data_IF_956976609807
#
_entry.id   IF_956976609807
#
_cell.length_a   1.000
_cell.length_b   1.000
_cell.length_c   1.000
_cell.angle_alpha   90.00
_cell.angle_beta   90.00
_cell.angle_gamma   90.00
#
_symmetry.space_group_name_H-M   'P 1'
#
loop_
_entity.id
_entity.type
_entity.pdbx_description
1 polymer ?
#
# COMPACT_ATOMS: atom_id res chain seq x y z
N UNK A 1 17.15 -91.06 -19.92
CA UNK A 1 17.87 -90.02 -19.05
C UNK A 1 16.92 -88.65 -19.07
N UNK A 2 17.15 -88.98 -17.46
CA UNK A 2 16.21 -88.45 -16.56
C UNK A 2 16.89 -86.78 -16.28
N UNK A 3 16.11 -85.69 -17.02
CA UNK A 3 16.43 -84.57 -16.12
C UNK A 3 15.58 -83.89 -15.19
N UNK A 4 15.83 -83.73 -13.97
CA UNK A 4 15.70 -83.15 -12.82
C UNK A 4 15.41 -81.78 -12.57
N UNK A 5 14.38 -80.97 -12.76
CA UNK A 5 13.61 -79.79 -12.35
C UNK A 5 13.79 -79.21 -10.88
N UNK A 6 14.48 -78.08 -10.53
CA UNK A 6 14.34 -77.68 -9.04
C UNK A 6 13.64 -76.83 -8.93
N UNK A 7 12.79 -76.82 -8.67
CA UNK A 7 12.00 -75.32 -7.64
C UNK A 7 12.27 -75.05 -6.78
N UNK A 8 12.77 -73.79 -6.99
CA UNK A 8 13.20 -72.38 -5.86
C UNK A 8 11.67 -72.15 -5.31
N UNK A 9 11.96 -71.42 -4.07
CA UNK A 9 10.63 -71.28 -3.59
C UNK A 9 10.50 -69.54 -3.73
N UNK A 10 9.28 -68.92 -3.70
CA UNK A 10 8.78 -67.66 -3.67
C UNK A 10 9.03 -67.25 -2.53
N UNK A 11 9.36 -65.83 -2.45
CA UNK A 11 9.55 -65.29 -1.55
C UNK A 11 8.02 -64.31 -1.42
N UNK A 12 7.32 -64.57 0.03
CA UNK A 12 6.30 -63.97 0.51
C UNK A 12 6.44 -62.58 0.89
N UNK A 13 5.96 -61.25 0.00
CA UNK A 13 5.74 -59.75 1.06
C UNK A 13 4.87 -59.64 1.45
N UNK A 14 4.88 -59.45 2.69
CA UNK A 14 3.64 -58.60 3.00
C UNK A 14 4.66 -57.32 4.40
N UNK A 15 4.83 -56.64 3.84
CA UNK A 15 5.04 -54.95 4.92
C UNK A 15 5.12 -53.74 4.04
N UNK A 16 5.12 -53.55 2.71
CA UNK A 16 5.48 -52.45 2.20
C UNK A 16 4.13 -51.07 2.24
N UNK A 17 2.71 -52.10 2.60
CA UNK A 17 1.70 -51.06 2.27
C UNK A 17 1.13 -50.32 3.70
N UNK A 18 1.76 -50.70 4.39
CA UNK A 18 1.39 -49.99 6.08
C UNK A 18 2.34 -48.39 6.40
N UNK A 19 2.98 -48.72 5.41
CA UNK A 19 4.29 -47.31 5.97
C UNK A 19 4.08 -45.92 5.19
N UNK A 20 3.00 -46.29 3.85
CA UNK A 20 2.76 -45.21 2.87
C UNK A 20 1.32 -44.89 3.40
N UNK A 21 0.46 -45.40 3.92
CA UNK A 21 -0.31 -44.57 4.87
C UNK A 21 -0.26 -43.59 5.87
N UNK A 22 0.65 -43.29 6.64
CA UNK A 22 1.22 -43.06 8.11
C UNK A 22 1.65 -41.68 7.41
N UNK A 23 2.60 -41.81 6.69
CA UNK A 23 3.28 -40.71 6.37
C UNK A 23 2.50 -39.26 5.28
N UNK A 24 1.44 -40.09 4.53
CA UNK A 24 0.03 -39.31 4.06
C UNK A 24 -0.46 -38.86 4.96
N UNK A 25 -0.81 -39.07 5.86
CA UNK A 25 -1.36 -38.28 7.34
C UNK A 25 -1.06 -37.25 7.79
N UNK A 26 0.14 -37.50 7.71
CA UNK A 26 1.17 -36.02 8.59
C UNK A 26 1.47 -35.12 7.94
N UNK A 27 0.93 -35.10 6.50
CA UNK A 27 1.06 -34.22 5.35
C UNK A 27 0.27 -33.34 5.24
N UNK A 28 -0.99 -33.93 5.33
CA UNK A 28 -2.32 -33.10 5.45
C UNK A 28 -2.94 -32.84 7.14
N UNK A 29 -2.16 -32.61 7.68
CA UNK A 29 -2.33 -32.02 8.97
C UNK A 29 -2.13 -30.83 8.81
N UNK A 30 -1.02 -29.89 8.87
CA UNK A 30 -0.72 -28.57 8.19
C UNK A 30 -2.24 -28.24 7.89
N UNK A 31 -2.01 -28.51 6.65
CA UNK A 31 -3.17 -27.68 5.39
C UNK A 31 -4.41 -27.46 6.04
N UNK A 32 -4.82 -28.39 6.61
CA UNK A 32 -6.36 -28.79 7.59
C UNK A 32 -6.28 -27.80 8.60
N UNK A 33 -5.67 -27.65 9.15
CA UNK A 33 -4.94 -26.43 10.39
C UNK A 33 -5.08 -25.36 9.94
N UNK A 34 -4.40 -25.18 8.72
CA UNK A 34 -4.27 -23.59 7.98
C UNK A 34 -5.77 -23.13 7.49
N UNK A 35 -6.38 -24.26 7.04
CA UNK A 35 -7.67 -23.69 6.70
C UNK A 35 -8.80 -23.59 7.48
N UNK A 36 -8.66 -24.49 8.66
CA UNK A 36 -9.31 -24.04 9.90
C UNK A 36 -9.18 -22.26 10.70
N UNK A 37 -8.01 -22.24 10.97
CA UNK A 37 -7.46 -20.81 11.18
C UNK A 37 -8.50 -19.37 10.17
N UNK A 38 -7.93 -20.12 9.28
CA UNK A 38 -8.26 -18.62 7.59
C UNK A 38 -10.08 -18.77 8.02
N UNK A 39 -10.64 -19.92 8.29
CA UNK A 39 -12.06 -19.82 8.43
C UNK A 39 -12.84 -18.99 9.66
N UNK A 40 -11.75 -19.73 11.19
CA UNK A 40 -12.11 -18.98 12.23
C UNK A 40 -11.73 -17.35 11.88
N UNK A 41 -11.12 -16.65 11.23
CA UNK A 41 -11.04 -15.54 10.68
C UNK A 41 -11.77 -14.72 10.40
N UNK A 42 -12.56 -15.48 9.51
CA UNK A 42 -13.80 -14.91 8.83
C UNK A 42 -14.97 -15.19 9.23
N UNK A 43 -15.07 -15.99 10.08
CA UNK A 43 -16.51 -15.78 11.18
C UNK A 43 -16.32 -15.13 12.46
N UNK A 44 -14.85 -14.65 12.75
CA UNK A 44 -14.75 -13.39 13.95
C UNK A 44 -15.00 -12.47 13.46
N UNK A 45 -14.69 -11.84 11.86
CA UNK A 45 -14.97 -10.63 10.79
C UNK A 45 -16.60 -10.59 10.88
N UNK A 46 -17.04 -11.45 11.01
CA UNK A 46 -18.83 -11.43 10.98
C UNK A 46 -19.27 -10.73 11.98
N UNK A 47 -18.65 -10.41 13.39
CA UNK A 47 -18.78 -10.17 14.30
C UNK A 47 -18.46 -8.58 14.82
N UNK A 48 -17.87 -8.25 13.53
CA UNK A 48 -16.83 -6.56 13.76
C UNK A 48 -17.97 -5.96 12.95
N UNK A 49 -19.04 -5.55 13.31
CA UNK A 49 -19.74 -4.34 12.35
C UNK A 49 -19.97 -3.50 11.34
N UNK A 50 -18.62 -2.98 11.47
CA UNK A 50 -18.30 -1.88 10.62
C UNK A 50 -17.61 -2.43 9.53
N UNK A 51 -17.37 -4.35 9.37
CA UNK A 51 -16.41 -4.30 8.77
C UNK A 51 -16.49 -5.01 7.29
N UNK A 52 -16.66 -4.33 6.25
CA UNK A 52 -17.65 -4.33 5.16
C UNK A 52 -16.56 -5.51 4.26
N UNK A 53 -15.27 -5.98 4.28
CA UNK A 53 -14.58 -7.01 3.42
C UNK A 53 -13.35 -7.35 4.10
N UNK A 54 -12.68 -8.76 4.04
CA UNK A 54 -12.09 -8.95 4.95
C UNK A 54 -11.25 -10.19 3.48
N UNK A 55 -10.07 -9.47 3.07
CA UNK A 55 -9.22 -10.17 2.85
C UNK A 55 -7.60 -10.83 2.98
N UNK A 56 -7.41 -12.16 3.25
CA UNK A 56 -5.77 -12.76 3.99
C UNK A 56 -5.08 -13.26 2.30
N UNK A 57 -3.85 -12.73 2.31
CA UNK A 57 -3.16 -13.23 1.30
C UNK A 57 -1.97 -13.38 1.83
N UNK A 58 -0.82 -14.34 1.22
CA UNK A 58 0.37 -14.54 1.82
C UNK A 58 1.20 -14.79 0.05
N UNK A 59 2.35 -13.64 0.30
CA UNK A 59 3.34 -14.11 -1.25
C UNK A 59 2.63 -14.03 -1.88
N UNK A 60 1.35 -12.95 -2.16
CA UNK A 60 0.79 -12.42 -3.17
C UNK A 60 -0.15 -13.11 -3.97
N UNK A 61 -0.56 -14.33 -3.11
CA UNK A 61 -2.00 -15.36 -3.09
C UNK A 61 -2.86 -15.13 -2.01
N UNK A 62 -4.17 -14.68 -2.74
CA UNK A 62 -5.49 -14.83 -1.85
C UNK A 62 -5.46 -16.21 -1.06
N UNK A 63 -5.36 -16.40 0.05
CA UNK A 63 -5.61 -17.78 1.21
C UNK A 63 -7.23 -17.46 1.22
N UNK A 64 -7.75 -16.25 1.82
CA UNK A 64 -8.96 -16.43 1.80
C UNK A 64 -9.53 -15.14 1.83
N UNK A 65 -10.88 -14.94 1.43
CA UNK A 65 -11.61 -13.67 0.85
C UNK A 65 -13.23 -13.70 1.49
N UNK A 66 -13.82 -12.73 1.87
CA UNK A 66 -15.27 -12.94 2.27
C UNK A 66 -15.59 -11.03 2.17
N UNK A 67 -17.18 -10.77 1.81
CA UNK A 67 -17.91 -9.77 1.88
C UNK A 67 -18.31 -10.01 2.65
N UNK A 68 -19.03 -8.74 3.76
CA UNK A 68 -19.76 -9.04 4.95
C UNK A 68 -21.07 -7.95 4.84
N UNK A 69 -21.88 -8.19 4.95
CA UNK A 69 -23.17 -7.39 4.96
C UNK A 69 -23.78 -6.65 3.28
N UNK A 70 -23.80 -8.01 2.56
CA UNK A 70 -24.32 -7.52 1.43
C UNK A 70 -23.02 -6.95 0.53
N UNK A 71 -21.55 -6.41 0.89
CA UNK A 71 -20.77 -5.73 0.50
C UNK A 71 -19.95 -7.45 -0.35
N UNK A 72 -19.00 -6.86 -1.69
CA UNK A 72 -18.22 -7.69 -1.94
C UNK A 72 -16.69 -7.38 -2.14
N UNK A 73 -15.57 -8.06 -2.21
CA UNK A 73 -14.46 -8.25 -2.10
C UNK A 73 -13.69 -7.19 -3.62
N UNK A 74 -14.75 -7.39 -4.34
CA UNK A 74 -14.52 -6.91 -5.74
C UNK A 74 -14.80 -5.43 -6.01
N UNK A 75 -15.78 -5.02 -4.89
CA UNK A 75 -16.36 -3.27 -4.84
C UNK A 75 -15.56 -2.48 -4.28
N UNK A 76 -14.82 -1.54 -5.31
CA UNK A 76 -14.29 -0.55 -5.20
C UNK A 76 -14.51 0.52 -3.68
N UNK A 77 -13.54 0.99 -2.76
CA UNK A 77 -14.01 1.68 -1.54
C UNK A 77 -12.59 2.22 -1.94
N UNK A 78 -13.33 3.25 -1.06
CA UNK A 78 -12.29 4.38 -0.16
C UNK A 78 -11.49 4.03 0.96
N UNK A 79 -9.91 3.90 0.72
CA UNK A 79 -8.98 2.82 1.36
C UNK A 79 -8.77 4.31 2.17
N UNK A 80 -8.90 5.34 2.24
CA UNK A 80 -8.04 6.57 3.00
C UNK A 80 -7.17 6.88 3.27
N UNK A 81 -6.57 6.78 4.06
CA UNK A 81 -4.87 7.00 4.54
C UNK A 81 -4.10 5.95 3.49
N UNK A 82 -4.17 4.78 3.29
CA UNK A 82 -3.91 3.97 2.71
C UNK A 82 -3.46 4.19 1.48
N UNK A 83 -3.94 5.34 0.40
CA UNK A 83 -3.71 5.59 -0.49
C UNK A 83 -2.36 6.31 -0.72
N UNK A 84 -1.61 7.08 0.59
CA UNK A 84 -0.95 7.54 1.06
C UNK A 84 0.40 6.27 0.13
N UNK A 85 0.19 5.03 0.19
CA UNK A 85 1.21 3.90 0.21
C UNK A 85 0.75 4.21 -2.03
N UNK A 86 0.41 4.41 -2.13
CA UNK A 86 0.09 4.70 -3.72
C UNK A 86 0.91 5.86 -4.19
N UNK A 87 0.48 7.16 -3.20
CA UNK A 87 1.31 8.26 -3.97
C UNK A 87 3.24 7.73 -3.43
N UNK A 88 3.38 7.08 -2.39
CA UNK A 88 4.61 6.77 -2.01
C UNK A 88 5.30 5.76 -3.57
N UNK A 89 4.72 5.22 -3.85
CA UNK A 89 5.01 3.87 -5.28
C UNK A 89 5.25 5.04 -5.98
N UNK A 90 4.40 5.99 -6.47
CA UNK A 90 4.82 6.71 -7.59
C UNK A 90 5.79 7.69 -7.57
N UNK A 91 6.41 8.25 -6.31
CA UNK A 91 7.52 8.93 -5.95
C UNK A 91 8.35 8.10 -6.00
N UNK A 92 8.74 6.72 -5.64
CA UNK A 92 9.65 5.93 -6.06
C UNK A 92 9.96 5.68 -7.49
N UNK A 93 8.88 5.39 -8.26
CA UNK A 93 9.01 5.32 -9.83
C UNK A 93 9.53 6.64 -10.54
N UNK A 94 9.00 7.73 -9.89
CA UNK A 94 9.45 8.88 -10.66
C UNK A 94 10.93 8.88 -10.21
N UNK A 95 11.54 8.39 -9.12
CA UNK A 95 13.04 8.77 -8.88
C UNK A 95 13.64 7.99 -9.75
N UNK A 96 13.31 6.37 -10.03
CA UNK A 96 13.98 5.43 -11.15
C UNK A 96 13.62 6.46 -12.53
N UNK A 97 12.82 7.12 -12.89
CA UNK A 97 12.71 7.79 -13.78
C UNK A 97 13.24 9.03 -14.81
N UNK A 98 14.10 9.50 -12.88
CA UNK A 98 14.62 10.66 -13.11
C UNK A 98 13.67 11.77 -13.21
N UNK A 99 12.63 11.73 -12.82
CA UNK A 99 12.00 12.99 -13.02
C UNK A 99 12.20 13.36 -11.42
N UNK A 100 12.37 12.87 -10.36
CA UNK A 100 13.02 13.56 -9.07
C UNK A 100 14.35 12.90 -8.81
N UNK A 101 15.21 13.79 -8.73
CA UNK A 101 16.81 13.22 -8.67
C UNK A 101 16.91 11.82 -7.39
N UNK A 102 16.42 12.49 -5.84
CA UNK A 102 16.79 11.81 -5.05
C UNK A 102 15.68 11.66 -3.76
N UNK A 103 15.98 11.15 -2.71
CA UNK A 103 15.18 11.68 -1.68
C UNK A 103 15.34 12.84 -0.94
N UNK A 104 16.44 13.06 -0.49
CA UNK A 104 17.16 14.45 -0.50
C UNK A 104 16.95 15.71 -1.27
N UNK A 105 16.13 15.06 -2.66
CA UNK A 105 16.15 16.67 -3.01
C UNK A 105 14.76 17.72 -2.64
N UNK A 106 15.86 19.29 -2.50
CA UNK A 106 14.43 20.01 -1.27
C UNK A 106 13.47 20.28 -2.22
N UNK A 107 12.39 20.29 -1.65
CA UNK A 107 10.57 20.37 -2.14
C UNK A 107 10.76 22.08 -2.25
N UNK A 108 11.96 22.61 -2.01
CA UNK A 108 11.02 23.97 -2.53
C UNK A 108 12.23 24.55 -3.50
N UNK A 109 12.72 23.84 -4.68
CA UNK A 109 13.14 23.69 -6.12
C UNK A 109 12.12 23.21 -7.11
N UNK A 110 11.51 22.38 -6.15
CA UNK A 110 10.56 21.03 -6.77
C UNK A 110 8.86 22.21 -6.68
N UNK A 111 8.76 23.27 -5.93
CA UNK A 111 7.48 23.54 -5.70
C UNK A 111 7.55 24.76 -5.63
N UNK A 112 8.80 25.71 -6.60
CA UNK A 112 8.96 26.91 -6.13
C UNK A 112 7.29 27.88 -6.35
N UNK A 113 7.18 27.79 -7.86
CA UNK A 113 6.03 28.19 -7.82
C UNK A 113 4.58 28.78 -6.70
N UNK A 114 4.92 27.54 -6.10
CA UNK A 114 3.53 27.42 -4.85
C UNK A 114 4.28 27.75 -3.36
N UNK A 115 4.91 28.42 -3.26
CA UNK A 115 5.88 28.94 -1.99
C UNK A 115 5.07 29.89 -1.35
N UNK A 116 4.68 30.00 -0.30
CA UNK A 116 4.26 31.59 0.22
C UNK A 116 4.91 32.61 0.36
N UNK A 117 4.39 33.58 -0.50
CA UNK A 117 5.13 34.84 -0.48
C UNK A 117 6.44 35.24 0.98
N UNK A 118 6.46 34.79 1.88
CA UNK A 118 7.35 34.97 2.95
C UNK A 118 7.63 33.55 3.51
N UNK A 119 8.32 32.58 2.60
CA UNK A 119 8.52 31.48 3.22
C UNK A 119 9.46 31.41 4.90
N UNK A 120 9.00 30.64 5.17
CA UNK A 120 10.01 30.15 6.52
C UNK A 120 11.27 29.55 5.58
N UNK A 121 12.67 30.00 6.19
CA UNK A 121 14.03 29.62 5.63
C UNK A 121 14.00 28.28 6.13
N UNK A 122 13.82 27.35 6.95
CA UNK A 122 13.58 25.48 7.22
C UNK A 122 12.81 25.04 5.64
N UNK A 123 11.88 25.78 5.11
CA UNK A 123 11.23 25.41 4.19
C UNK A 123 12.50 24.73 2.70
N UNK A 124 13.61 25.68 2.68
CA UNK A 124 14.98 25.34 1.66
C UNK A 124 15.72 24.04 2.34
N UNK A 125 15.03 23.00 3.25
CA UNK A 125 15.72 22.41 4.26
C UNK A 125 14.86 20.86 4.00
N UNK A 126 13.64 21.15 3.94
CA UNK A 126 12.51 20.18 3.44
C UNK A 126 12.91 19.19 2.50
N UNK A 127 12.86 17.97 2.39
CA UNK A 127 13.26 17.14 1.65
C UNK A 127 12.48 16.63 0.89
N UNK A 128 12.66 15.72 0.04
CA UNK A 128 11.02 14.50 -0.51
C UNK A 128 10.88 13.48 0.50
N UNK A 129 11.96 12.82 0.94
CA UNK A 129 12.15 12.25 1.96
C UNK A 129 11.71 12.30 3.65
N UNK A 130 11.41 13.64 3.48
CA UNK A 130 11.18 14.18 4.61
C UNK A 130 9.09 14.12 4.99
N UNK A 131 8.89 14.46 3.45
CA UNK A 131 6.83 14.44 3.10
C UNK A 131 7.12 12.83 2.64
N UNK A 132 7.82 11.97 2.66
CA UNK A 132 7.46 10.29 2.53
C UNK A 132 7.38 9.73 4.07
N UNK A 133 8.09 10.07 5.15
CA UNK A 133 8.61 9.80 5.95
C UNK A 133 7.86 10.47 7.29
N UNK A 134 7.33 11.78 7.25
CA UNK A 134 6.24 12.44 7.68
C UNK A 134 7.25 13.71 8.35
N UNK A 135 8.06 13.86 8.34
CA UNK A 135 9.49 14.50 8.93
C UNK A 135 9.57 15.72 8.20
N UNK A 136 8.93 16.25 7.61
CA UNK A 136 8.63 18.20 7.10
C UNK A 136 9.03 18.82 8.16
N UNK A 137 8.35 18.68 9.10
CA UNK A 137 8.14 19.64 10.71
C UNK A 137 7.13 20.56 10.67
N UNK A 138 6.46 20.65 9.25
CA UNK A 138 5.69 21.24 8.86
C UNK A 138 4.40 20.99 9.72
N UNK A 139 3.84 21.94 10.62
CA UNK A 139 2.66 21.89 11.81
C UNK A 139 1.35 20.32 10.28
N UNK A 140 0.83 19.52 11.88
CA UNK A 140 -0.34 18.84 10.77
C UNK A 140 -1.69 19.70 9.94
N UNK A 141 -1.59 18.73 8.94
CA UNK A 141 -3.34 19.52 8.27
C UNK A 141 -4.34 18.02 8.74
N UNK A 142 -3.90 17.27 9.13
CA UNK A 142 -4.71 16.18 9.47
C UNK A 142 -5.49 16.26 11.08
N UNK A 143 -6.40 14.88 11.12
CA UNK A 143 -7.45 15.52 12.13
C UNK A 143 -7.69 16.40 12.58
N UNK A 144 -7.95 16.80 13.61
CA UNK A 144 -9.19 18.57 13.83
C UNK A 144 -9.01 19.05 12.44
N UNK A 145 -7.31 19.87 12.14
CA UNK A 145 -7.00 20.31 11.13
C UNK A 145 -7.07 20.44 9.44
N UNK A 146 -7.77 19.04 9.14
CA UNK A 146 -7.88 18.33 7.87
C UNK A 146 -9.18 19.51 7.34
N UNK A 147 -10.20 19.83 8.11
CA UNK A 147 -11.82 20.91 7.39
C UNK A 147 -11.18 22.30 7.09
N UNK A 148 -9.92 22.22 7.83
CA UNK A 148 -9.97 24.28 7.66
C UNK A 148 -8.71 24.19 6.42
N UNK A 149 -7.78 22.96 5.95
CA UNK A 149 -6.90 23.00 5.39
C UNK A 149 -8.01 22.64 3.78
N UNK A 150 -8.70 21.70 3.97
CA UNK A 150 -9.49 21.36 2.75
C UNK A 150 -10.42 22.56 2.18
N UNK A 151 -10.97 23.44 3.28
CA UNK A 151 -11.59 24.72 2.72
C UNK A 151 -10.71 26.04 2.53
N UNK A 152 -9.49 25.98 2.32
CA UNK A 152 -8.73 26.70 1.43
C UNK A 152 -8.78 26.70 0.19
N UNK A 153 -8.27 27.67 -0.14
CA UNK A 153 -8.50 27.88 -1.89
C UNK A 153 -7.35 27.77 -2.53
N UNK A 154 -5.67 26.85 -1.97
CA UNK A 154 -5.36 26.43 -2.28
C UNK A 154 -4.16 25.85 -1.71
N UNK A 155 -4.54 24.10 -1.61
CA UNK A 155 -3.99 23.13 -0.46
C UNK A 155 -2.29 23.22 0.07
N UNK A 156 -1.74 22.83 -1.48
CA UNK A 156 -0.36 23.18 -1.67
C UNK A 156 -0.04 24.34 -1.17
N UNK A 157 -0.04 25.35 -0.86
CA UNK A 157 0.01 26.49 -0.45
C UNK A 157 -0.18 26.50 0.68
N UNK A 158 -1.27 26.00 0.97
CA UNK A 158 -1.55 26.34 2.88
C UNK A 158 -1.15 25.34 3.24
N UNK A 159 -0.36 23.88 3.30
CA UNK A 159 0.51 23.42 3.81
C UNK A 159 1.69 23.84 4.02
N UNK A 160 2.19 24.23 2.72
CA UNK A 160 3.56 25.11 2.81
C UNK A 160 4.02 26.02 4.03
N UNK A 161 2.31 26.77 4.01
CA UNK A 161 2.43 28.11 4.98
C UNK A 161 1.99 27.23 6.51
N UNK A 162 2.29 25.99 6.67
CA UNK A 162 1.89 25.68 8.28
C UNK A 162 3.01 25.96 8.82
N UNK A 163 2.82 26.71 9.87
CA UNK A 163 3.83 27.15 11.02
C UNK A 163 5.05 25.39 11.31
N UNK A 164 5.97 25.71 11.57
CA UNK A 164 7.14 24.76 11.53
C UNK A 164 6.68 23.98 13.44
N UNK A 165 6.97 23.26 13.80
CA UNK A 165 6.65 22.27 14.81
C UNK A 165 7.61 21.62 15.35
N UNK A 166 8.97 21.44 14.59
CA UNK A 166 9.70 20.55 14.31
C UNK A 166 11.12 21.15 13.35
N UNK A 167 11.91 20.88 13.55
CA UNK A 167 13.13 20.87 12.57
C UNK A 167 13.25 19.67 11.47
N UNK A 168 13.06 20.03 10.05
CA UNK A 168 12.95 18.92 9.22
C UNK A 168 13.81 17.58 9.33
N UNK A 169 13.17 16.63 9.53
CA UNK A 169 14.08 15.40 9.67
C UNK A 169 13.82 15.21 11.14
N UNK A 170 13.79 15.78 12.12
CA UNK A 170 13.71 15.65 13.77
C UNK A 170 12.67 14.86 14.31
N UNK A 171 11.47 15.56 13.70
CA UNK A 171 10.07 14.28 14.66
C UNK A 171 9.10 14.27 13.45
N UNK A 172 8.46 12.93 13.42
CA UNK A 172 7.22 12.54 12.91
C UNK A 172 6.40 13.22 13.35
N UNK A 173 5.52 14.19 12.30
CA UNK A 173 4.28 15.09 12.18
C UNK A 173 3.70 14.29 11.30
N UNK A 174 2.40 13.56 11.61
CA UNK A 174 1.33 13.08 10.72
C UNK A 174 0.34 14.03 9.47
N UNK A 175 0.25 14.25 8.61
CA UNK A 175 0.62 15.03 7.82
C UNK A 175 -0.29 15.04 6.39
N UNK A 176 -1.67 14.70 6.04
CA UNK A 176 -2.30 14.74 4.79
C UNK A 176 -1.60 15.94 3.51
N UNK A 177 -1.63 16.87 4.38
CA UNK A 177 -0.71 18.05 3.19
C UNK A 177 0.63 17.23 2.99
N UNK A 178 1.70 16.73 3.72
CA UNK A 178 2.99 16.28 3.58
C UNK A 178 2.71 15.26 1.67
N UNK A 179 1.76 14.30 2.31
CA UNK A 179 1.98 13.52 1.06
C UNK A 179 0.75 14.49 -0.07
N UNK A 180 0.55 14.83 0.16
CA UNK A 180 -0.66 15.60 -0.77
C UNK A 180 0.90 16.71 -1.70
N UNK A 181 1.84 17.39 -0.95
CA UNK A 181 2.65 18.22 -1.63
C UNK A 181 3.60 16.83 -2.12
N UNK A 182 3.90 15.58 -2.43
CA UNK A 182 4.05 14.93 -2.88
C UNK A 182 3.20 14.60 -4.31
N UNK A 183 1.92 14.37 -4.54
CA UNK A 183 1.08 14.47 -5.80
C UNK A 183 0.94 16.10 -6.50
N UNK A 184 1.39 17.20 -5.76
CA UNK A 184 1.99 18.48 -6.59
C UNK A 184 3.20 18.12 -6.97
N UNK A 185 4.28 17.82 -6.56
CA UNK A 185 5.41 17.63 -6.98
C UNK A 185 5.72 16.93 -8.22
N UNK A 186 4.85 15.61 -8.43
CA UNK A 186 4.83 14.53 -9.20
C UNK A 186 4.24 15.66 -10.54
N UNK A 187 2.84 16.45 -10.14
CA UNK A 187 2.01 17.20 -11.04
C UNK A 187 2.88 18.44 -11.54
N UNK A 188 3.66 19.11 -11.20
CA UNK A 188 4.85 19.97 -11.65
C UNK A 188 5.87 19.28 -12.54
N UNK A 189 6.19 18.38 -11.82
CA UNK A 189 7.61 17.80 -12.76
C UNK A 189 7.32 16.86 -14.27
N UNK A 190 5.60 16.54 -13.95
CA UNK A 190 5.57 15.62 -15.26
C UNK A 190 4.63 16.48 -16.29
N UNK A 191 4.09 17.65 -15.86
CA UNK A 191 2.60 17.95 -16.57
C UNK A 191 1.56 17.19 -16.71
N UNK A 192 1.72 15.59 -15.94
CA UNK A 192 0.57 15.04 -15.68
C UNK A 192 -0.11 14.98 -14.69
N UNK A 193 -1.35 14.64 -14.36
CA UNK A 193 -2.03 14.34 -12.99
C UNK A 193 -1.27 13.19 -12.72
N UNK A 194 -1.52 13.06 -11.35
CA UNK A 194 -1.30 11.40 -10.54
C UNK A 194 -1.75 10.49 -10.86
N UNK A 195 -3.06 10.90 -11.13
CA UNK A 195 -4.21 9.54 -11.58
C UNK A 195 -3.16 9.17 -13.13
N UNK A 196 -3.24 9.85 -14.04
CA UNK A 196 -2.69 9.70 -15.48
C UNK A 196 -1.44 9.09 -14.92
N UNK A 197 -0.50 9.30 -14.32
CA UNK A 197 0.98 8.42 -13.49
C UNK A 197 0.65 7.25 -12.86
N UNK A 198 -0.80 7.59 -12.11
CA UNK A 198 -1.03 6.06 -11.77
C UNK A 198 -1.19 4.76 -12.73
N UNK A 199 -2.01 5.37 -13.65
CA UNK A 199 -2.59 4.78 -14.83
C UNK A 199 -1.26 3.88 -15.38
N UNK A 200 -0.28 4.93 -16.05
CA UNK A 200 0.82 5.00 -17.07
C UNK A 200 1.49 3.54 -16.17
N UNK A 201 1.80 4.16 -14.65
CA UNK A 201 3.11 3.60 -14.18
C UNK A 201 2.73 1.93 -13.42
N UNK A 202 1.34 2.41 -13.01
CA UNK A 202 0.70 0.77 -11.95
C UNK A 202 0.20 -0.22 -13.61
N UNK A 203 0.66 0.30 -14.39
CA UNK A 203 -0.39 -0.40 -15.44
C UNK A 203 0.22 -2.10 -15.66
N UNK A 204 1.22 -2.68 -15.45
CA UNK A 204 1.79 -3.62 -14.93
C UNK A 204 1.12 -4.35 -13.95
N UNK A 205 0.29 -3.46 -12.93
CA UNK A 205 -0.05 -4.60 -12.20
C UNK A 205 -1.62 -5.14 -12.35
N UNK A 206 -1.45 -6.38 -11.87
CA UNK A 206 -3.08 -6.78 -12.63
C UNK A 206 -3.98 -6.63 -11.92
N UNK A 207 -5.12 -6.34 -12.17
CA UNK A 207 -6.12 -5.77 -11.40
C UNK A 207 -5.87 -4.67 -10.76
N UNK A 208 -4.78 -3.95 -10.96
CA UNK A 208 -4.97 -2.41 -10.43
C UNK A 208 -5.83 -1.09 -11.13
N UNK A 209 -7.01 -1.35 -10.44
CA UNK A 209 -7.76 0.13 -10.92
C UNK A 209 -8.09 1.15 -9.76
N UNK A 210 -8.03 2.65 -10.46
CA UNK A 210 -8.44 3.31 -9.37
C UNK A 210 -9.74 4.01 -10.30
N UNK A 211 -11.00 4.01 -9.58
CA UNK A 211 -12.24 4.08 -10.12
C UNK A 211 -12.59 5.89 -9.62
N UNK A 212 -12.01 6.55 -8.45
CA UNK A 212 -12.60 7.93 -8.42
C UNK A 212 -11.33 8.63 -7.81
N UNK A 213 -10.89 9.63 -7.60
CA UNK A 213 -9.70 10.23 -6.89
C UNK A 213 -10.32 11.83 -6.96
N UNK A 214 -10.19 12.51 -6.02
CA UNK A 214 -10.30 13.59 -5.44
C UNK A 214 -9.56 14.32 -5.50
N UNK A 215 -10.10 15.96 -6.71
CA UNK A 215 -8.60 16.87 -6.95
C UNK A 215 -8.67 18.17 -5.99
N UNK A 216 -7.99 18.83 -5.81
CA UNK A 216 -8.04 19.81 -4.58
C UNK A 216 -8.49 21.23 -6.17
N UNK A 217 -8.93 22.21 -5.24
CA UNK A 217 -9.12 23.34 -6.25
C UNK A 217 -7.93 23.79 -7.60
N UNK A 218 -6.79 23.02 -7.18
CA UNK A 218 -5.78 23.85 -8.87
C UNK A 218 -5.32 22.21 -9.09
N UNK A 219 -6.66 21.41 -9.15
CA UNK A 219 -6.37 20.39 -9.95
C UNK A 219 -5.78 19.28 -9.82
N UNK A 220 -5.32 19.70 -8.74
CA UNK A 220 -4.03 18.82 -7.93
C UNK A 220 -4.80 17.06 -6.99
N UNK A 221 -4.60 15.61 -7.83
CA UNK A 221 -5.00 14.79 -6.77
C UNK A 221 -4.31 14.79 -5.39
N UNK A 222 -5.73 14.57 -4.78
CA UNK A 222 -5.41 14.45 -3.40
C UNK A 222 -4.34 13.16 -2.76
N UNK A 223 -2.98 13.71 -2.08
CA UNK A 223 -1.89 13.15 -1.78
C UNK A 223 -2.14 11.65 -1.03
N UNK A 224 -3.24 11.68 -0.04
CA UNK A 224 -3.97 10.73 0.71
C UNK A 224 -5.15 10.81 1.92
N UNK A 225 -6.22 10.11 1.44
CA UNK A 225 -7.47 10.17 2.17
C UNK A 225 -8.40 9.92 0.83
N UNK A 226 -8.08 8.92 0.26
CA UNK A 226 -8.76 8.59 -0.85
C UNK A 226 -9.41 6.70 -0.61
#
# INVERSE_FOLDING_TARGET
MHSLALRLPHPSRPHARRAFCLVALFLLCPLAAADARLTAALEQGERLEQLHTLIIAQRGEILAERGYRGHRTTTPSNIKSASKSVVSALVGIAIDKGVIERVEQPIAELLKSDLPSTPDPRLQQVTVGNLLSMQAGLGSTSGRNYGAWVASRNWVRAALARPFEADPGTAMIYSTGSSHLLSAILTRRTGKTTLQLARQWLAPLDDFAISAWTRDPQGIYLGGNE
#
